data_IF_370496513492
#
_entry.id   IF_370496513492
#
_cell.length_a   1.000
_cell.length_b   1.000
_cell.length_c   1.000
_cell.angle_alpha   90.00
_cell.angle_beta   90.00
_cell.angle_gamma   90.00
#
_symmetry.space_group_name_H-M   'P 1'
#
loop_
_entity.id
_entity.type
_entity.pdbx_description
1 polymer ?
#
# COMPACT_ATOMS: atom_id res chain seq x y z
N UNK A 1 12.68 16.39 0.50
CA UNK A 1 11.84 16.59 1.32
C UNK A 1 11.86 16.54 2.65
N UNK A 2 11.21 17.19 3.96
CA UNK A 2 11.93 17.00 5.02
C UNK A 2 11.74 15.79 5.86
N UNK A 3 12.42 15.24 5.75
CA UNK A 3 11.96 14.04 7.02
C UNK A 3 10.66 13.31 7.56
N UNK A 4 10.03 14.28 8.33
CA UNK A 4 8.83 14.25 8.79
C UNK A 4 7.97 13.94 8.07
N UNK A 5 7.79 14.97 6.55
CA UNK A 5 6.86 14.25 5.86
C UNK A 5 6.89 13.22 4.70
N UNK A 6 8.22 12.68 5.02
CA UNK A 6 8.85 11.54 4.50
C UNK A 6 7.98 10.55 4.95
N UNK A 7 8.12 10.08 6.37
CA UNK A 7 7.87 9.05 7.19
C UNK A 7 6.14 9.17 7.19
N UNK A 8 5.33 10.14 6.90
CA UNK A 8 3.97 9.90 6.85
C UNK A 8 3.79 9.37 5.09
N UNK A 9 4.32 10.21 4.53
CA UNK A 9 4.39 9.46 2.99
C UNK A 9 4.48 7.78 2.73
N UNK A 10 5.54 7.62 3.54
CA UNK A 10 5.73 5.96 3.10
C UNK A 10 4.73 4.94 4.12
N UNK A 11 3.93 5.59 5.10
CA UNK A 11 3.17 5.25 5.44
C UNK A 11 1.45 5.32 5.12
N UNK A 12 1.35 5.79 4.05
CA UNK A 12 0.59 5.93 3.14
C UNK A 12 0.23 4.47 1.94
N UNK A 13 -0.81 3.86 1.74
CA UNK A 13 -0.21 2.67 0.70
C UNK A 13 -0.38 3.37 -0.74
N UNK A 14 -0.95 4.73 -0.89
CA UNK A 14 -0.72 5.34 -2.02
C UNK A 14 0.87 5.62 -2.70
N UNK A 15 1.85 5.91 -1.49
CA UNK A 15 2.95 6.36 -2.26
C UNK A 15 3.68 4.70 -2.91
N UNK A 16 3.45 3.66 -1.93
CA UNK A 16 3.98 2.24 -2.89
C UNK A 16 2.93 2.07 -4.24
N UNK A 17 1.94 2.81 -4.55
CA UNK A 17 1.36 2.79 -5.96
C UNK A 17 2.27 3.58 -6.59
N UNK A 18 2.81 4.59 -6.38
CA UNK A 18 3.44 5.77 -7.40
C UNK A 18 4.92 4.87 -7.92
N UNK A 19 5.60 4.19 -6.70
CA UNK A 19 6.76 3.48 -6.57
C UNK A 19 6.74 2.45 -7.62
N UNK A 20 5.54 1.54 -7.39
CA UNK A 20 5.81 0.06 -7.86
C UNK A 20 4.78 0.69 -9.78
N UNK A 21 4.56 2.12 -9.68
CA UNK A 21 4.33 2.52 -11.15
C UNK A 21 5.67 3.05 -11.72
N UNK A 22 6.36 3.68 -10.96
CA UNK A 22 7.82 4.04 -11.46
C UNK A 22 8.41 3.05 -11.61
N UNK A 23 8.72 1.93 -10.63
CA UNK A 23 9.76 0.44 -10.91
C UNK A 23 8.85 -0.05 -12.37
N UNK A 24 7.95 0.06 -12.25
CA UNK A 24 7.30 -0.96 -13.74
C UNK A 24 7.52 -0.17 -15.09
N UNK A 25 7.11 1.18 -15.19
CA UNK A 25 6.75 2.37 -16.35
C UNK A 25 8.60 2.88 -16.63
N UNK A 26 9.10 3.52 -15.94
CA UNK A 26 10.32 4.12 -15.59
C UNK A 26 11.60 3.35 -15.95
N UNK A 27 11.76 2.53 -15.21
CA UNK A 27 12.69 1.61 -14.56
C UNK A 27 13.23 0.53 -15.28
N UNK A 28 11.85 -0.13 -15.68
CA UNK A 28 11.97 -1.57 -15.97
C UNK A 28 12.10 -2.85 -14.99
N UNK A 29 12.18 -2.36 -13.67
CA UNK A 29 12.34 -3.02 -12.59
C UNK A 29 11.42 -3.31 -12.11
N UNK A 30 11.05 -4.80 -12.91
CA UNK A 30 9.83 -5.91 -12.49
C UNK A 30 10.06 -6.54 -11.13
N UNK A 31 10.92 -6.49 -10.32
CA UNK A 31 11.37 -6.85 -8.69
C UNK A 31 10.89 -5.81 -7.97
N UNK A 32 11.08 -4.66 -7.92
CA UNK A 32 10.97 -3.23 -7.67
C UNK A 32 8.80 -2.99 -7.37
N UNK A 33 8.44 -3.18 -8.93
CA UNK A 33 7.14 -3.28 -8.96
C UNK A 33 6.48 -4.31 -8.63
N UNK A 34 7.10 -5.48 -8.46
CA UNK A 34 6.00 -6.77 -7.43
C UNK A 34 6.21 -6.44 -6.30
N UNK A 35 7.33 -5.79 -5.41
CA UNK A 35 7.68 -5.22 -4.15
C UNK A 35 6.34 -4.55 -3.18
N UNK A 36 6.44 -3.43 -4.31
CA UNK A 36 5.50 -2.55 -3.77
C UNK A 36 4.12 -2.92 -4.29
N UNK A 37 3.79 -3.86 -4.94
CA UNK A 37 2.56 -4.43 -5.12
C UNK A 37 2.28 -5.42 -4.12
N UNK A 38 2.75 -6.30 -3.50
CA UNK A 38 2.89 -6.85 -2.23
C UNK A 38 2.81 -6.23 -1.37
N UNK A 39 3.26 -5.49 -0.81
CA UNK A 39 2.78 -4.04 0.36
C UNK A 39 1.69 -3.55 0.14
N UNK A 40 0.83 -3.04 -1.23
CA UNK A 40 -0.30 -3.07 -1.26
C UNK A 40 -1.13 -3.60 -1.25
N UNK A 41 -1.10 -5.14 -1.31
CA UNK A 41 -1.95 -6.33 -1.25
C UNK A 41 -2.25 -6.18 0.09
N UNK A 42 -0.82 -6.74 0.52
CA UNK A 42 -0.35 -6.63 2.62
C UNK A 42 -1.88 -5.69 3.04
N UNK A 43 -1.59 -4.46 2.56
CA UNK A 43 -2.32 -3.36 3.44
C UNK A 43 -4.28 -3.32 2.98
N UNK A 44 -4.23 -3.98 1.60
CA UNK A 44 -5.54 -3.75 1.11
C UNK A 44 -6.36 -5.23 2.55
N UNK A 45 -5.46 -6.32 2.73
CA UNK A 45 -5.70 -7.19 3.59
C UNK A 45 -6.36 -7.32 4.74
N UNK A 46 -5.24 -6.13 5.27
CA UNK A 46 -5.12 -6.10 6.91
C UNK A 46 -6.61 -4.62 6.93
N UNK A 47 -6.28 -4.13 5.76
CA UNK A 47 -8.18 -3.23 6.06
C UNK A 47 -9.37 -3.93 5.05
N UNK A 48 -9.35 -4.49 4.99
CA UNK A 48 -10.38 -5.74 4.26
C UNK A 48 -10.90 -6.40 5.74
N UNK A 49 -9.80 -7.12 6.36
CA UNK A 49 -9.71 -7.77 7.43
C UNK A 49 -10.83 -6.62 8.81
N UNK A 50 -9.95 -5.69 8.71
CA UNK A 50 -10.74 -4.81 9.69
C UNK A 50 -12.02 -4.50 9.06
N UNK A 51 -12.56 -4.56 8.08
CA UNK A 51 -13.79 -3.86 7.65
C UNK A 51 -14.78 -5.05 7.29
N UNK A 52 -14.40 -6.68 7.32
CA UNK A 52 -15.08 -7.56 7.77
C UNK A 52 -15.77 -7.99 9.41
N UNK A 53 -14.57 -7.67 10.14
CA UNK A 53 -14.33 -7.30 11.88
C UNK A 53 -16.06 -6.32 12.22
N UNK A 54 -15.10 -5.44 11.60
CA UNK A 54 -15.81 -4.04 12.52
C UNK A 54 -17.72 -4.13 11.92
N UNK A 55 -17.44 -4.46 10.39
CA UNK A 55 -19.47 -4.62 9.56
C UNK A 55 -20.07 -5.78 10.34
N UNK A 56 -19.27 -7.28 10.50
CA UNK A 56 -19.49 -8.10 11.52
C UNK A 56 -20.62 -8.36 12.97
N UNK A 57 -19.99 -6.76 13.69
CA UNK A 57 -20.86 -6.90 14.98
C UNK A 57 -22.11 -5.94 14.47
N UNK A 58 -22.83 -5.35 13.46
CA UNK A 58 -23.06 -4.90 13.12
C UNK A 58 -24.55 -5.41 12.67
N UNK A 59 -24.47 -6.91 12.28
CA UNK A 59 -25.21 -7.94 11.94
C UNK A 59 -26.02 -8.97 13.48
N UNK A 60 -25.75 -8.13 14.19
CA UNK A 60 -26.36 -8.84 15.48
C UNK A 60 -27.03 -8.09 16.37
#
# INVERSE_FOLDING_TARGET
>A
MPSFLQVVAKFMPLYYVGEGLRDAMIFGDASGALMNSLVIFIFAAVVFAIGVVVTSWKEK
#
